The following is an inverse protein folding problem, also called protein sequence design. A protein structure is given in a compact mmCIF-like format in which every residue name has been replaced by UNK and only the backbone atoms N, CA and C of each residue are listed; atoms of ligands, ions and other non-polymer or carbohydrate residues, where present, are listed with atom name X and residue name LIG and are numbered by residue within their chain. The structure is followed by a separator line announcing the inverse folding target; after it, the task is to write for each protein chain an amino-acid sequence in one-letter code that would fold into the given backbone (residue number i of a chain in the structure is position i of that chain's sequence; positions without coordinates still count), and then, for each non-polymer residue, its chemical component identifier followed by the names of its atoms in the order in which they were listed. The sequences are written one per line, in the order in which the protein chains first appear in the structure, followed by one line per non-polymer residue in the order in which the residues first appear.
data_IF_535258314058
#
_entry.id   IF_535258314058
#
_cell.length_a   1.000
_cell.length_b   1.000
_cell.length_c   1.000
_cell.angle_alpha   90.00
_cell.angle_beta   90.00
_cell.angle_gamma   90.00
#
_symmetry.space_group_name_H-M   'P 1'
#
loop_
_entity.id
_entity.type
_entity.pdbx_description
1 polymer ?
#
# COMPACT_ATOMS: atom_id res chain seq x y z
N UNK A 1 0.64 11.32 10.37
CA UNK A 1 0.23 10.64 9.65
C UNK A 1 1.18 10.41 8.02
N UNK A 2 1.52 9.19 7.83
CA UNK A 2 2.51 9.04 6.43
C UNK A 2 1.51 9.21 5.70
N UNK A 3 1.74 9.38 4.24
CA UNK A 3 0.67 9.01 3.19
C UNK A 3 1.74 8.52 2.21
N UNK A 4 2.05 7.27 1.96
CA UNK A 4 2.38 6.95 0.61
C UNK A 4 2.16 7.41 -0.49
N UNK A 5 3.08 7.90 -1.66
CA UNK A 5 2.56 8.13 -2.81
C UNK A 5 3.07 8.08 -4.22
N UNK A 6 2.57 8.00 -5.17
CA UNK A 6 3.62 8.01 -6.68
C UNK A 6 3.17 8.96 -7.34
N UNK A 7 4.27 9.75 -7.69
CA UNK A 7 3.76 11.26 -8.45
C UNK A 7 2.94 10.85 -9.85
N UNK A 8 2.89 9.74 -10.64
CA UNK A 8 2.16 9.75 -11.77
C UNK A 8 0.82 9.01 -11.48
N UNK A 9 0.31 8.66 -9.75
CA UNK A 9 -0.73 7.86 -9.59
C UNK A 9 -1.89 9.00 -9.16
N UNK A 10 -2.75 9.03 -10.49
CA UNK A 10 -3.88 9.54 -10.21
C UNK A 10 -4.67 9.59 -9.22
N UNK A 11 -5.46 8.45 -8.68
CA UNK A 11 -5.78 8.03 -7.42
C UNK A 11 -4.64 8.86 -6.52
N UNK A 12 -3.78 8.75 -6.17
CA UNK A 12 -2.98 9.17 -5.17
C UNK A 12 -3.33 10.67 -4.95
N UNK A 13 -2.76 11.43 -6.19
CA UNK A 13 -3.30 12.94 -6.46
C UNK A 13 -4.53 13.53 -5.97
N UNK A 14 -5.66 12.56 -5.92
CA UNK A 14 -6.73 12.92 -5.73
C UNK A 14 -7.15 12.57 -4.64
N UNK A 15 -6.42 11.46 -4.04
CA UNK A 15 -7.10 11.12 -2.20
C UNK A 15 -6.15 12.24 -1.53
N UNK A 16 -4.88 12.72 -2.02
CA UNK A 16 -3.97 13.94 -1.17
C UNK A 16 -5.38 14.94 -1.26
N UNK A 17 -5.41 15.49 -2.29
CA UNK A 17 -6.34 16.68 -2.69
C UNK A 17 -7.61 16.41 -1.57
N UNK A 18 -8.01 15.47 -1.43
CA UNK A 18 -9.28 15.40 -0.48
C UNK A 18 -8.62 15.28 0.95
N UNK A 19 -7.32 14.71 2.01
CA UNK A 19 -6.78 14.71 2.99
C UNK A 19 -7.08 16.71 2.97
N UNK A 20 -6.14 16.77 1.99
CA UNK A 20 -5.94 18.84 2.08
C UNK A 20 -7.53 19.44 2.47
N UNK A 21 -8.57 18.88 1.62
CA UNK A 21 -9.46 19.77 1.80
C UNK A 21 -10.31 19.65 2.90
N UNK A 22 -9.76 18.61 3.47
CA UNK A 22 -10.37 18.25 4.83
C UNK A 22 -9.40 18.35 6.36
N UNK A 23 -8.61 19.35 6.09
CA UNK A 23 -8.00 20.08 6.70
C UNK A 23 -6.40 19.19 8.15
N UNK A 24 -6.14 17.68 6.48
CA UNK A 24 -5.55 17.11 7.54
C UNK A 24 -3.96 17.41 7.44
N UNK A 25 -3.09 17.32 8.63
CA UNK A 25 -2.08 16.97 8.56
C UNK A 25 -1.58 16.16 8.48
N UNK A 26 -0.59 15.85 7.25
CA UNK A 26 -0.25 14.39 6.82
C UNK A 26 1.58 14.41 6.25
N UNK A 27 2.57 13.99 6.16
CA UNK A 27 3.69 13.62 5.22
C UNK A 27 3.60 13.26 4.82
N UNK A 28 3.79 13.97 3.01
CA UNK A 28 3.51 13.13 1.83
C UNK A 28 4.92 12.15 1.72
N UNK A 29 4.93 10.98 1.49
CA UNK A 29 6.58 10.00 1.63
C UNK A 29 6.43 9.54 -0.16
N UNK A 30 6.92 9.64 -1.14
CA UNK A 30 7.34 9.06 -2.20
C UNK A 30 7.82 7.66 -2.25
N UNK A 31 6.74 6.26 -2.13
CA UNK A 31 6.60 5.32 -1.95
C UNK A 31 7.81 4.50 -2.64
N UNK A 32 8.22 4.96 -3.94
CA UNK A 32 9.15 3.89 -4.82
C UNK A 32 10.85 4.80 -4.33
N UNK A 33 10.91 5.61 -3.99
CA UNK A 33 12.40 5.74 -3.58
C UNK A 33 12.26 6.09 -1.73
N UNK A 34 11.13 5.74 -1.17
CA UNK A 34 10.74 5.48 0.47
C UNK A 34 9.64 4.99 1.18
N UNK A 35 10.04 3.30 0.46
CA UNK A 35 9.23 2.63 0.64
C UNK A 35 8.67 2.30 2.12
N UNK A 36 7.57 1.89 2.43
CA UNK A 36 7.23 1.38 4.24
C UNK A 36 8.04 0.99 4.89
N UNK A 37 8.67 1.25 5.81
CA UNK A 37 9.30 0.17 6.70
C UNK A 37 8.45 -1.19 7.26
N UNK A 38 8.98 -2.02 7.52
CA UNK A 38 8.52 -3.28 8.19
C UNK A 38 7.27 -2.93 9.27
N UNK A 39 8.35 -1.75 10.03
CA UNK A 39 6.73 -1.07 11.19
C UNK A 39 5.67 -0.30 10.80
N UNK A 40 6.31 0.27 9.77
CA UNK A 40 4.86 1.00 8.74
C UNK A 40 3.65 -0.17 8.61
N UNK A 41 4.49 -1.16 7.53
CA UNK A 41 3.36 -2.14 7.22
C UNK A 41 2.71 -2.88 8.54
N UNK A 42 3.65 -3.44 9.31
CA UNK A 42 2.67 -4.50 10.61
C UNK A 42 1.27 -2.99 11.16
N UNK A 43 1.52 -2.14 10.93
CA UNK A 43 0.54 -1.67 11.45
C UNK A 43 -0.42 -0.89 10.61
N UNK A 44 -0.61 -0.82 9.24
CA UNK A 44 -1.55 -1.24 8.33
C UNK A 44 -1.89 -2.35 8.36
N UNK A 45 -1.17 -3.17 8.53
CA UNK A 45 -1.51 -4.85 8.35
C UNK A 45 -3.08 -4.82 9.43
N UNK A 46 -2.47 -4.28 10.83
CA UNK A 46 -3.18 -3.85 12.37
C UNK A 46 -4.71 -3.30 12.00
N UNK A 47 -4.40 -2.30 11.38
CA UNK A 47 -5.66 -1.63 10.72
C UNK A 47 -6.69 -2.29 9.70
N UNK A 48 -6.01 -3.20 8.86
CA UNK A 48 -6.85 -3.51 7.92
C UNK A 48 -7.45 -5.10 8.61
N UNK A 49 -6.48 -5.72 9.47
CA UNK A 49 -7.06 -6.93 10.09
C UNK A 49 -8.60 -6.28 11.23
N UNK A 50 -8.31 -5.10 11.80
CA UNK A 50 -9.28 -4.12 12.61
C UNK A 50 -10.88 -4.01 11.83
N UNK A 51 -10.22 -3.65 10.22
CA UNK A 51 -11.80 -3.34 10.01
C UNK A 51 -12.16 -4.45 8.80
N UNK A 52 -11.88 -5.68 9.35
CA UNK A 52 -12.49 -6.84 8.25
C UNK A 52 -11.58 -7.05 7.03
N UNK A 53 -10.27 -6.72 6.92
CA UNK A 53 -9.81 -6.29 5.72
C UNK A 53 -8.66 -7.61 5.73
N UNK A 54 -8.33 -8.13 4.65
CA UNK A 54 -6.62 -9.10 4.89
C UNK A 54 -5.65 -7.78 4.30
N UNK A 55 -4.26 -8.45 4.83
CA UNK A 55 -3.25 -7.54 4.28
C UNK A 55 -3.03 -7.72 3.05
N UNK A 56 -3.71 -8.81 2.27
CA UNK A 56 -3.39 -8.52 0.87
C UNK A 56 -4.41 -7.57 0.11
N UNK A 57 -5.13 -6.63 0.74
CA UNK A 57 -4.92 -5.43 -0.04
C UNK A 57 -4.17 -4.10 0.10
N UNK A 58 -2.88 -4.51 0.61
CA UNK A 58 -1.91 -3.44 0.70
C UNK A 58 -1.04 -3.84 -0.81
N UNK A 59 -1.48 -4.79 -1.57
CA UNK A 59 -0.62 -5.46 -2.75
C UNK A 59 -1.70 -4.30 -4.08
N UNK A 60 -0.09 -3.99 -4.77
CA UNK A 60 -0.63 -3.13 -6.04
C UNK A 60 -1.42 -4.09 -7.02
N UNK A 61 -2.56 -4.80 -7.34
CA UNK A 61 -3.06 -5.84 -7.97
C UNK A 61 -3.17 -4.92 -9.83
N UNK A 62 -3.00 -3.81 -9.90
CA UNK A 62 -3.05 -3.57 -11.08
C UNK A 62 -1.57 -3.05 -11.37
N UNK A 63 -0.60 -3.14 -10.46
CA UNK A 63 0.63 -3.06 -11.08
C UNK A 63 1.63 -4.11 -11.96
N UNK A 64 2.33 -3.57 -13.18
CA UNK A 64 2.98 -4.38 -13.71
C UNK A 64 4.09 -5.50 -12.65
N UNK A 65 4.62 -5.24 -11.73
CA UNK A 65 5.10 -5.91 -11.20
C UNK A 65 4.15 -7.49 -10.66
N UNK A 66 3.12 -7.49 -10.05
CA UNK A 66 2.31 -7.99 -9.56
C UNK A 66 2.12 -8.81 -10.50
N UNK A 67 1.23 -8.35 -11.72
CA UNK A 67 1.16 -9.25 -13.01
C UNK A 67 2.17 -10.50 -13.36
N UNK A 68 3.55 -9.78 -13.23
CA UNK A 68 4.51 -9.95 -14.32
C UNK A 68 4.88 -11.32 -13.11
N UNK A 69 5.27 -11.20 -11.76
CA UNK A 69 5.78 -12.15 -10.95
C UNK A 69 4.67 -12.94 -10.57
N UNK A 70 3.47 -13.06 -10.87
CA UNK A 70 2.28 -13.45 -10.65
C UNK A 70 1.59 -14.01 -9.03
N UNK A 71 1.68 -12.69 -8.43
CA UNK A 71 1.70 -12.38 -7.04
C UNK A 71 0.17 -13.03 -6.69
N UNK A 72 -0.79 -12.67 -7.42
CA UNK A 72 -2.08 -13.48 -7.36
C UNK A 72 -2.02 -15.03 -6.84
N UNK A 73 -1.37 -15.53 -7.45
CA UNK A 73 -1.47 -17.20 -7.66
C UNK A 73 -0.04 -17.55 -6.27
N UNK A 74 0.72 -16.89 -6.21
CA UNK A 74 1.37 -16.69 -4.61
C UNK A 74 0.79 -16.55 -3.19
N UNK A 75 -0.34 -15.85 -3.22
CA UNK A 75 -1.14 -15.38 -2.13
C UNK A 75 -1.81 -16.16 -2.24
N UNK A 76 -2.30 -17.28 -3.00
CA UNK A 76 -3.60 -18.31 -3.20
C UNK A 76 -3.11 -19.38 -2.74
N UNK A 77 -1.38 -19.77 -2.92
CA UNK A 77 -0.95 -20.77 -3.10
C UNK A 77 -0.32 -20.90 -1.41
N UNK A 78 -0.99 -19.51 -0.07
CA UNK A 78 0.45 -19.53 0.74
C UNK A 78 1.59 -19.25 0.43
N UNK A 79 2.07 -17.98 1.19
CA UNK A 79 3.16 -17.39 0.15
C UNK A 79 4.58 -18.60 1.04
N UNK A 80 5.27 -19.29 -0.18
CA UNK A 80 6.03 -20.00 0.18
C UNK A 80 7.12 -19.15 -0.18
N UNK A 81 7.71 -18.66 1.33
CA UNK A 81 9.02 -18.15 1.28
C UNK A 81 9.85 -18.59 1.48
N UNK A 82 10.65 -19.05 0.03
CA UNK A 82 12.39 -19.69 0.05
C UNK A 82 12.86 -19.27 0.50
N UNK A 83 13.47 -19.51 1.80
CA UNK A 83 14.29 -18.74 2.48
C UNK A 83 15.87 -18.90 1.57
#
# INVERSE_FOLDING_TARGET
MKVFSYPNCDICKKALKFLVSKGATFEKVDIVENPPSISDLEQMVKYLEKSGRNFQALFNTSGFQYREFRIASQLADGLVLTT
#
